data_IF_508554162511
#
_entry.id   IF_508554162511
#
_cell.length_a   1.000
_cell.length_b   1.000
_cell.length_c   1.000
_cell.angle_alpha   90.00
_cell.angle_beta   90.00
_cell.angle_gamma   90.00
#
_symmetry.space_group_name_H-M   'P 1'
#
loop_
_entity.id
_entity.type
_entity.pdbx_description
1 polymer ?
#
# COMPACT_ATOMS: atom_id res chain seq x y z
N UNK A 1 -19.75 45.93 34.00
CA UNK A 1 -20.18 44.27 34.13
C UNK A 1 -19.30 44.04 33.08
N UNK A 2 -18.35 43.46 33.33
CA UNK A 2 -17.63 42.90 32.19
C UNK A 2 -17.20 41.06 32.12
N UNK A 3 -17.50 40.89 30.78
CA UNK A 3 -17.59 39.24 30.90
C UNK A 3 -16.40 38.67 30.64
N UNK A 4 -16.24 38.56 31.28
CA UNK A 4 -14.78 36.98 31.79
C UNK A 4 -15.21 36.41 30.34
N UNK A 5 -14.39 36.30 29.27
CA UNK A 5 -14.17 35.50 28.03
C UNK A 5 -13.60 33.95 28.84
N UNK A 6 -13.99 32.77 28.98
CA UNK A 6 -13.36 31.83 29.74
C UNK A 6 -12.46 31.08 28.52
N UNK A 7 -10.99 31.32 28.59
CA UNK A 7 -10.07 30.44 27.40
C UNK A 7 -10.83 28.98 27.01
N UNK A 8 -10.72 28.33 26.06
CA UNK A 8 -11.20 27.50 25.58
C UNK A 8 -10.28 26.13 26.09
N UNK A 9 -11.52 25.30 26.67
CA UNK A 9 -11.17 24.14 27.22
C UNK A 9 -10.04 23.50 26.42
N UNK A 10 -8.66 23.12 26.94
CA UNK A 10 -7.76 22.55 25.66
C UNK A 10 -8.64 21.20 25.63
N UNK A 11 -8.64 20.74 24.31
CA UNK A 11 -9.15 19.73 24.49
C UNK A 11 -8.26 18.64 24.63
N UNK A 12 -8.65 17.70 24.86
CA UNK A 12 -7.44 16.39 25.31
C UNK A 12 -7.17 15.32 24.56
N UNK A 13 -6.47 15.12 24.95
CA UNK A 13 -5.51 13.94 23.27
C UNK A 13 -6.65 13.48 22.52
N UNK A 14 -6.92 13.04 21.25
CA UNK A 14 -7.73 12.61 20.19
C UNK A 14 -7.63 11.00 20.22
N UNK A 15 -6.63 10.82 20.43
CA UNK A 15 -5.80 9.47 20.42
C UNK A 15 -5.47 9.09 22.01
N UNK A 16 -6.12 8.01 22.13
CA UNK A 16 -5.51 7.52 24.01
C UNK A 16 -5.38 6.06 23.84
N UNK A 17 -4.13 5.62 23.70
CA UNK A 17 -3.78 3.99 24.03
C UNK A 17 -4.84 3.36 25.18
N UNK A 18 -5.07 2.41 25.28
CA UNK A 18 -5.98 1.30 25.58
C UNK A 18 -7.74 1.92 25.84
N UNK A 19 -7.64 2.58 25.04
CA UNK A 19 -9.24 3.63 25.20
C UNK A 19 -10.07 3.30 23.95
N UNK A 20 -9.37 3.83 22.67
CA UNK A 20 -10.23 4.32 21.28
C UNK A 20 -8.63 4.18 20.11
N UNK A 21 -7.66 3.28 21.45
CA UNK A 21 -6.57 2.91 19.79
C UNK A 21 -5.91 2.11 21.36
N UNK A 22 -5.55 0.59 20.48
CA UNK A 22 -4.66 -0.80 21.10
C UNK A 22 -3.12 0.11 21.28
N UNK A 23 -2.50 0.69 20.41
CA UNK A 23 -1.18 0.91 20.52
C UNK A 23 -0.71 2.38 19.63
N UNK A 24 -0.18 3.39 20.43
CA UNK A 24 -0.04 4.57 19.82
C UNK A 24 1.29 4.88 19.54
N UNK A 25 1.96 5.18 18.61
CA UNK A 25 3.81 5.12 18.33
C UNK A 25 3.92 6.65 17.49
N UNK A 26 5.07 7.29 17.66
CA UNK A 26 5.23 8.45 16.91
C UNK A 26 6.49 8.24 15.78
N UNK A 27 5.62 9.01 14.71
CA UNK A 27 6.17 9.09 13.47
C UNK A 27 7.50 10.26 13.17
N UNK A 28 8.42 9.82 13.10
CA UNK A 28 9.93 10.67 13.29
C UNK A 28 9.46 11.95 11.89
N UNK A 29 9.06 11.46 10.96
CA UNK A 29 8.66 12.22 9.57
C UNK A 29 7.34 11.98 8.76
N UNK A 30 6.26 12.88 8.58
CA UNK A 30 5.03 12.57 7.73
C UNK A 30 5.29 13.36 6.72
N UNK A 31 4.60 12.86 5.53
CA UNK A 31 4.40 13.55 4.36
C UNK A 31 3.01 13.32 3.51
N UNK A 32 2.20 14.50 3.31
CA UNK A 32 1.03 14.36 2.43
C UNK A 32 1.17 14.06 1.18
N UNK A 33 1.07 12.73 0.34
CA UNK A 33 1.21 12.71 -1.33
C UNK A 33 -0.35 12.95 -1.87
N UNK A 34 0.09 13.97 -3.11
CA UNK A 34 -1.18 14.47 -3.81
C UNK A 34 -1.22 13.77 -5.11
N UNK A 35 -2.27 13.10 -5.30
CA UNK A 35 -1.93 12.27 -6.52
C UNK A 35 -1.25 10.99 -6.91
N UNK A 36 -1.43 10.62 -7.69
CA UNK A 36 -1.63 9.06 -7.23
C UNK A 36 0.04 8.75 -8.08
N UNK A 37 0.50 9.60 -9.05
CA UNK A 37 1.93 9.83 -9.78
C UNK A 37 2.40 10.08 -8.58
N UNK A 38 2.61 10.70 -7.79
CA UNK A 38 3.49 11.17 -6.44
C UNK A 38 3.44 9.83 -5.48
N UNK A 39 2.35 9.16 -5.44
CA UNK A 39 2.45 7.75 -4.30
C UNK A 39 2.66 6.82 -4.77
N UNK A 40 2.95 6.56 -6.48
CA UNK A 40 3.64 5.48 -7.00
C UNK A 40 5.38 5.73 -6.96
N UNK A 41 5.45 6.72 -6.99
CA UNK A 41 6.93 7.66 -7.60
C UNK A 41 7.73 7.24 -5.89
N UNK A 42 6.92 7.71 -4.89
CA UNK A 42 7.44 7.44 -3.57
C UNK A 42 7.32 6.24 -2.87
N UNK A 43 6.21 5.23 -3.47
CA UNK A 43 6.44 3.70 -2.74
C UNK A 43 7.06 3.33 -3.64
N UNK A 44 7.73 3.24 -5.13
CA UNK A 44 8.63 2.64 -6.26
C UNK A 44 10.23 3.36 -5.42
N UNK A 45 10.32 4.29 -4.53
CA UNK A 45 11.46 4.96 -4.26
C UNK A 45 11.56 3.86 -2.92
N UNK A 46 11.06 3.74 -1.81
CA UNK A 46 10.90 3.28 -0.49
C UNK A 46 10.84 1.53 -1.00
N UNK A 47 10.52 1.00 -1.86
CA UNK A 47 10.73 -0.29 -2.13
C UNK A 47 12.14 -0.45 -2.75
N UNK A 48 12.64 0.21 -3.59
CA UNK A 48 13.89 0.39 -4.04
C UNK A 48 15.09 0.23 -2.98
N UNK A 49 14.95 0.91 -1.88
CA UNK A 49 15.80 0.87 -0.52
C UNK A 49 15.34 -0.21 0.46
N UNK A 50 14.01 -1.37 0.32
CA UNK A 50 13.57 -2.46 1.30
C UNK A 50 14.83 -3.07 1.21
N UNK A 51 14.96 -3.68 2.11
CA UNK A 51 16.20 -4.61 2.65
C UNK A 51 15.39 -6.40 3.41
N UNK A 52 14.64 -5.91 4.00
CA UNK A 52 14.11 -6.70 4.95
C UNK A 52 12.51 -7.60 4.41
N UNK A 53 11.90 -6.48 4.36
CA UNK A 53 10.51 -6.79 3.85
C UNK A 53 9.48 -5.97 3.46
N UNK A 54 8.45 -5.98 2.59
CA UNK A 54 7.33 -5.08 1.99
C UNK A 54 6.36 -6.37 2.14
N UNK A 55 5.23 -5.09 3.12
CA UNK A 55 4.24 -5.66 3.20
C UNK A 55 2.78 -4.78 2.20
N UNK A 56 2.44 -5.28 1.55
CA UNK A 56 1.06 -4.73 1.20
C UNK A 56 -0.27 -5.22 1.15
N UNK A 57 -1.25 -4.49 1.98
CA UNK A 57 -2.42 -4.92 2.00
C UNK A 57 -3.38 -3.52 1.02
N UNK A 58 -4.40 -4.29 0.66
CA UNK A 58 -4.95 -4.10 -0.32
C UNK A 58 -6.03 -4.40 -0.83
N UNK A 59 -7.51 -3.80 -1.02
CA UNK A 59 -8.72 -4.26 -1.12
C UNK A 59 -8.59 -4.65 -3.18
N UNK A 60 -7.96 -3.87 -3.58
CA UNK A 60 -7.33 -4.53 -5.09
C UNK A 60 -5.78 -4.18 -5.65
N UNK A 61 -5.32 -5.37 -6.04
CA UNK A 61 -3.96 -5.19 -6.65
C UNK A 61 -4.09 -5.56 -7.99
N UNK A 62 -3.14 -4.83 -9.14
CA UNK A 62 -3.37 -5.03 -10.32
C UNK A 62 -2.09 -5.60 -10.81
N UNK A 63 -1.25 -6.16 -11.11
CA UNK A 63 0.41 -6.44 -10.96
C UNK A 63 0.86 -5.98 -12.50
N UNK A 64 0.10 -5.33 -13.57
CA UNK A 64 0.04 -4.74 -14.84
C UNK A 64 0.17 -3.13 -14.59
N UNK A 65 0.03 -2.49 -13.79
CA UNK A 65 -0.30 -1.02 -13.55
C UNK A 65 1.35 -0.97 -13.61
N UNK A 66 1.60 0.56 -14.26
CA UNK A 66 2.85 1.02 -14.27
C UNK A 66 2.97 2.17 -12.92
N UNK A 67 4.12 2.04 -12.25
CA UNK A 67 4.61 2.90 -11.66
C UNK A 67 4.85 4.36 -12.20
N UNK A 68 5.61 4.59 -13.08
CA UNK A 68 5.98 5.40 -14.01
C UNK A 68 5.34 5.23 -15.46
N UNK A 69 5.15 6.72 -16.09
CA UNK A 69 4.93 7.36 -17.27
C UNK A 69 5.50 7.67 -18.10
N UNK A 70 6.72 8.34 -17.55
CA UNK A 70 7.50 9.18 -18.16
C UNK A 70 9.15 8.29 -18.38
N UNK A 71 9.91 8.63 -19.38
CA UNK A 71 10.83 8.08 -20.10
C UNK A 71 11.97 7.95 -18.77
N UNK A 72 11.79 7.64 -17.46
CA UNK A 72 12.59 7.29 -16.60
C UNK A 72 13.20 5.94 -16.54
N UNK A 73 14.91 5.98 -17.42
CA UNK A 73 15.60 4.87 -17.13
C UNK A 73 15.80 4.53 -15.53
N UNK A 74 15.16 3.49 -15.41
CA UNK A 74 15.40 2.46 -14.06
C UNK A 74 15.55 1.22 -14.93
N UNK A 75 16.83 1.07 -13.60
CA UNK A 75 17.40 -0.72 -13.87
C UNK A 75 16.17 -1.56 -13.45
N UNK A 76 14.97 -1.13 -12.83
CA UNK A 76 14.24 -2.35 -12.79
C UNK A 76 12.88 -1.71 -13.79
N UNK A 77 12.04 -3.08 -13.77
CA UNK A 77 10.78 -3.04 -14.72
C UNK A 77 9.93 -2.02 -13.94
N UNK A 78 9.24 -0.97 -14.70
CA UNK A 78 7.87 -0.26 -14.38
C UNK A 78 6.71 -0.92 -14.02
N UNK A 79 6.33 -2.30 -14.49
CA UNK A 79 5.13 -2.97 -14.51
C UNK A 79 4.87 -3.17 -12.89
N UNK A 80 4.19 -2.86 -11.76
CA UNK A 80 4.43 -3.61 -10.58
C UNK A 80 4.91 -4.85 -10.04
N UNK A 81 4.14 -5.65 -10.89
CA UNK A 81 4.15 -7.13 -10.40
C UNK A 81 5.68 -7.43 -10.97
N UNK A 82 6.59 -7.27 -12.22
CA UNK A 82 7.57 -7.19 -12.86
C UNK A 82 8.38 -6.62 -11.65
N UNK A 83 8.43 -5.40 -11.26
CA UNK A 83 8.95 -4.29 -10.25
C UNK A 83 9.49 -5.10 -8.99
N UNK A 84 8.38 -5.76 -8.23
CA UNK A 84 8.54 -6.30 -7.14
C UNK A 84 9.13 -7.66 -6.97
N UNK A 85 8.67 -8.38 -8.10
CA UNK A 85 9.65 -9.88 -8.45
C UNK A 85 10.97 -9.63 -8.36
N UNK A 86 11.50 -8.61 -9.30
CA UNK A 86 12.68 -8.40 -9.62
C UNK A 86 13.77 -7.73 -8.46
N UNK A 87 12.83 -6.61 -7.12
CA UNK A 87 13.38 -6.40 -6.22
C UNK A 87 13.79 -8.02 -5.19
N UNK A 88 13.12 -8.90 -5.22
CA UNK A 88 12.97 -10.06 -4.57
C UNK A 88 14.36 -11.00 -4.99
N UNK A 89 14.32 -10.80 -6.51
CA UNK A 89 15.25 -11.95 -6.83
C UNK A 89 16.94 -10.84 -7.06
N UNK A 90 16.40 -9.91 -6.76
CA UNK A 90 18.29 -8.95 -7.13
C UNK A 90 18.75 -8.97 -5.02
N UNK A 91 18.03 -9.25 -4.28
CA UNK A 91 17.63 -9.39 -2.68
C UNK A 91 17.61 -10.11 -2.01
N UNK A 92 19.08 -11.49 -1.70
CA UNK A 92 18.46 -12.81 -1.40
C UNK A 92 17.20 -12.56 0.37
N UNK A 93 17.47 -11.57 0.99
CA UNK A 93 17.29 -11.08 2.22
C UNK A 93 15.88 -10.88 2.10
N UNK A 94 15.36 -10.11 1.05
CA UNK A 94 13.77 -9.48 0.69
C UNK A 94 13.02 -10.22 0.96
N UNK A 95 11.77 -10.22 1.59
CA UNK A 95 10.60 -10.67 1.51
C UNK A 95 8.87 -9.77 1.32
N UNK A 96 8.50 -10.51 0.38
CA UNK A 96 7.45 -9.65 -0.30
C UNK A 96 6.20 -9.98 0.43
N UNK A 97 5.32 -9.61 0.89
CA UNK A 97 4.07 -10.02 1.74
C UNK A 97 2.73 -9.08 0.82
N UNK A 98 1.72 -10.13 0.17
CA UNK A 98 0.68 -8.95 -0.53
C UNK A 98 -0.65 -9.79 -0.10
N UNK A 99 -1.26 -9.41 0.54
CA UNK A 99 -2.53 -9.36 1.04
C UNK A 99 -3.49 -8.83 -0.06
N UNK A 100 -4.89 -9.22 -0.60
CA UNK A 100 -5.23 -8.20 -1.39
C UNK A 100 -6.91 -9.09 -1.30
N UNK A 101 -8.09 -8.56 -1.18
CA UNK A 101 -9.30 -9.16 -0.31
C UNK A 101 -10.02 -10.00 -2.38
N UNK A 102 -10.57 -11.04 -1.70
CA UNK A 102 -10.51 -12.16 -2.20
C UNK A 102 -12.26 -12.27 -3.48
N UNK A 103 -12.69 -11.08 -3.38
CA UNK A 103 -14.84 -11.25 -3.97
C UNK A 103 -14.02 -10.11 -5.04
N UNK A 104 -13.38 -11.30 -6.51
CA UNK A 104 -12.98 -10.87 -7.59
C UNK A 104 -14.38 -11.10 -8.85
N UNK A 105 -15.08 -11.53 -8.24
CA UNK A 105 -16.16 -13.05 -8.71
C UNK A 105 -16.80 -11.51 -9.60
N UNK A 106 -17.23 -10.31 -8.53
CA UNK A 106 -18.29 -9.19 -9.38
C UNK A 106 -17.78 -8.07 -10.52
N UNK A 107 -16.66 -8.16 -10.48
CA UNK A 107 -15.18 -7.46 -10.94
C UNK A 107 -14.50 -8.43 -11.92
N UNK A 108 -14.59 -9.75 -12.58
CA UNK A 108 -13.77 -10.41 -12.96
C UNK A 108 -13.88 -10.25 -14.50
N UNK A 109 -15.04 -9.40 -15.02
CA UNK A 109 -14.54 -9.36 -16.90
C UNK A 109 -13.92 -8.05 -16.58
N UNK A 110 -12.88 -7.32 -15.55
CA UNK A 110 -11.95 -5.84 -16.14
C UNK A 110 -10.60 -6.53 -15.30
N UNK A 111 -10.33 -7.57 -14.71
CA UNK A 111 -9.29 -8.10 -13.97
C UNK A 111 -8.97 -9.23 -14.68
N UNK A 112 -7.24 -9.36 -14.48
CA UNK A 112 -6.38 -10.34 -14.97
C UNK A 112 -7.20 -12.04 -14.36
N UNK A 113 -7.74 -12.62 -14.71
CA UNK A 113 -8.18 -13.97 -14.63
C UNK A 113 -6.93 -14.82 -13.98
N UNK A 114 -6.76 -15.17 -12.65
CA UNK A 114 -5.51 -15.92 -12.20
C UNK A 114 -4.93 -15.09 -11.96
N UNK A 115 -4.52 -14.04 -11.61
CA UNK A 115 -3.32 -13.09 -10.85
C UNK A 115 -2.33 -13.71 -9.87
N UNK A 116 -2.85 -14.54 -9.01
CA UNK A 116 -2.09 -15.04 -8.16
C UNK A 116 -1.57 -16.47 -8.87
N UNK A 117 -1.99 -16.89 -9.69
CA UNK A 117 -1.39 -18.23 -10.72
C UNK A 117 0.29 -17.65 -11.10
N UNK A 118 -0.49 -16.45 -11.83
CA UNK A 118 0.92 -16.09 -12.48
C UNK A 118 2.07 -15.19 -11.76
N UNK A 119 1.43 -14.47 -10.82
CA UNK A 119 2.69 -14.28 -9.36
C UNK A 119 3.48 -15.15 -9.50
N UNK A 120 2.86 -16.09 -8.87
CA UNK A 120 3.48 -17.40 -8.06
C UNK A 120 4.68 -18.00 -9.07
N UNK A 121 3.63 -18.71 -10.68
CA UNK A 121 4.81 -19.23 -11.42
C UNK A 121 6.09 -18.38 -11.66
N UNK A 122 6.42 -17.27 -10.98
CA UNK A 122 7.37 -16.34 -11.80
C UNK A 122 7.90 -15.84 -10.80
N UNK A 123 7.65 -15.45 -9.32
CA UNK A 123 8.16 -15.01 -7.97
C UNK A 123 9.02 -15.84 -7.18
N UNK A 124 9.99 -15.71 -6.81
CA UNK A 124 10.78 -16.33 -6.31
C UNK A 124 10.08 -16.67 -4.73
N UNK A 125 10.63 -18.03 -3.75
CA UNK A 125 9.53 -18.19 -2.61
C UNK A 125 9.41 -17.17 -1.36
N UNK A 126 10.14 -16.26 -1.68
CA UNK A 126 9.96 -15.25 -0.68
C UNK A 126 9.08 -14.13 -0.85
N UNK A 127 8.50 -14.57 -1.82
CA UNK A 127 7.12 -13.44 -2.62
C UNK A 127 5.85 -14.23 -2.39
N UNK A 128 5.09 -13.71 -0.99
CA UNK A 128 3.95 -14.40 -0.46
C UNK A 128 2.50 -13.86 -1.13
N UNK A 129 2.16 -14.22 -1.97
CA UNK A 129 0.39 -13.66 -2.25
C UNK A 129 -0.57 -14.55 -1.52
N UNK A 130 -1.38 -13.78 -0.91
CA UNK A 130 -2.64 -14.27 -0.54
C UNK A 130 -3.54 -13.74 -1.22
N UNK A 131 -4.74 -14.23 -1.21
CA UNK A 131 -6.42 -13.73 -1.36
C UNK A 131 -7.54 -14.16 0.23
N UNK A 132 -7.93 -12.65 0.86
CA UNK A 132 -8.23 -12.65 2.05
C UNK A 132 -9.71 -12.81 1.70
N UNK A 133 -10.05 -14.33 1.95
CA UNK A 133 -11.39 -14.06 2.32
C UNK A 133 -12.18 -14.43 3.87
N UNK A 134 -11.51 -14.21 4.42
CA UNK A 134 -12.35 -14.10 5.79
C UNK A 134 -13.25 -13.12 5.88
N UNK A 135 -13.73 -12.61 5.54
CA UNK A 135 -14.99 -11.68 5.90
C UNK A 135 -16.57 -12.79 5.79
N UNK A 136 -17.48 -11.72 6.13
CA UNK A 136 -19.20 -11.87 6.19
C UNK A 136 -19.12 -11.99 4.54
N UNK A 137 -20.33 -12.21 4.55
CA UNK A 137 -20.81 -12.46 2.29
C UNK A 137 -21.01 -10.75 2.91
N UNK A 138 -20.67 -10.25 1.75
CA UNK A 138 -21.14 -9.00 1.13
C UNK A 138 -20.42 -7.63 1.96
N UNK A 139 -19.34 -8.52 2.70
CA UNK A 139 -18.28 -7.17 3.45
C UNK A 139 -16.93 -7.68 2.98
N UNK A 140 -16.06 -6.10 2.72
CA UNK A 140 -15.10 -6.30 2.09
C UNK A 140 -13.98 -5.72 3.05
N UNK A 141 -12.59 -6.38 2.41
CA UNK A 141 -11.02 -5.43 3.33
C UNK A 141 -10.87 -4.16 2.38
N UNK A 142 -11.10 -3.28 2.99
CA UNK A 142 -10.95 -2.03 2.37
C UNK A 142 -10.10 -0.65 3.07
N UNK A 143 -8.71 -1.54 3.73
CA UNK A 143 -7.86 -1.21 3.99
C UNK A 143 -6.74 -0.55 2.65
N UNK A 144 -5.71 0.30 2.15
CA UNK A 144 -4.45 0.48 1.96
C UNK A 144 -3.80 0.66 2.43
N UNK A 145 -2.86 -0.14 2.33
CA UNK A 145 -1.47 0.05 3.64
C UNK A 145 -0.45 -1.10 2.96
N UNK A 146 0.45 -0.27 2.77
CA UNK A 146 1.78 -0.61 2.51
C UNK A 146 3.10 -0.27 3.39
N UNK A 147 3.68 -1.14 4.13
CA UNK A 147 4.84 -1.20 4.92
C UNK A 147 6.22 -1.76 4.75
N UNK A 148 7.02 -0.95 4.82
CA UNK A 148 8.58 -1.03 3.97
C UNK A 148 9.51 -0.70 4.91
N UNK A 149 9.92 -2.04 5.59
CA UNK A 149 11.05 -2.76 6.92
C UNK A 149 10.84 -1.74 8.35
N UNK A 150 9.39 -2.00 8.27
CA UNK A 150 8.87 -1.19 9.88
C UNK A 150 9.07 0.34 9.84
N UNK A 151 9.29 0.54 8.49
CA UNK A 151 10.31 2.36 8.34
C UNK A 151 9.32 3.11 7.84
N UNK A 152 8.93 2.70 6.45
CA UNK A 152 8.22 3.79 6.23
C UNK A 152 6.86 3.23 5.88
N UNK A 153 5.86 3.45 6.28
CA UNK A 153 4.74 3.20 5.90
C UNK A 153 3.38 4.48 4.96
N UNK A 154 2.97 3.53 4.36
CA UNK A 154 2.11 4.55 3.21
C UNK A 154 0.66 3.64 3.95
N UNK A 155 -0.42 4.96 4.02
CA UNK A 155 -2.02 4.65 4.22
C UNK A 155 -2.46 5.52 3.59
N UNK A 156 -3.73 5.21 2.95
CA UNK A 156 -4.40 6.06 2.29
C UNK A 156 -5.67 5.48 1.20
N UNK A 157 -6.31 5.94 0.08
CA UNK A 157 -7.55 5.94 -0.28
C UNK A 157 -7.29 4.46 -1.60
N UNK A 158 -6.00 4.51 -1.83
CA UNK A 158 -5.61 4.79 -3.42
C UNK A 158 -4.89 3.44 -3.29
N UNK A 159 -5.43 2.46 -3.64
CA UNK A 159 -4.82 1.00 -4.51
C UNK A 159 -3.44 0.76 -5.51
N UNK A 160 -3.02 -0.21 -5.72
CA UNK A 160 -2.27 -0.59 -6.32
C UNK A 160 -2.24 -1.07 -7.40
N UNK A 161 -3.46 -0.40 -8.15
CA UNK A 161 -4.45 -1.56 -9.05
C UNK A 161 -4.09 -0.27 -10.63
N UNK A 162 -5.10 -0.93 -11.73
CA UNK A 162 -5.28 0.07 -13.03
C UNK A 162 -6.41 1.22 -12.53
N UNK A 163 -5.72 1.81 -13.74
CA UNK A 163 -6.70 3.15 -13.93
C UNK A 163 -6.96 4.08 -12.29
N UNK A 164 -5.71 4.06 -11.81
CA UNK A 164 -5.74 4.80 -10.42
C UNK A 164 -4.30 6.38 -10.60
N UNK A 165 -4.12 6.24 -11.71
CA UNK A 165 -3.40 7.48 -12.52
C UNK A 165 -3.61 8.65 -12.67
N UNK A 166 -2.84 9.48 -11.58
CA UNK A 166 -3.68 10.86 -11.47
C UNK A 166 -1.88 11.66 -11.78
N UNK A 167 -2.53 12.86 -12.01
CA UNK A 167 -1.01 14.02 -11.91
C UNK A 167 -2.02 15.06 -11.45
N UNK A 168 -1.50 16.22 -10.88
CA UNK A 168 -2.13 17.48 -10.95
C UNK A 168 -1.88 18.25 -11.94
N UNK A 169 -3.28 19.14 -12.45
CA UNK A 169 -3.16 19.63 -13.51
C UNK A 169 -2.71 20.93 -13.09
#
# INVERSE_FOLDING_TARGET
>A
MTRRTSAPETAGPIIEAGKNCWRQETASRFATLIDTADYFAAFAAACRNARQQIFILGWDFDRRERLHRADELDDFPDELGAFLVALVKHRPELKVYLLSWDFNMVYAAERELLPALRLRLQAPPRFHFRLDGRHPKGASHHQKVVVVDDQVAFVGGIDLSRWRWDTPE
#
